data_IF_652162965185
#
_entry.id   IF_652162965185
#
_cell.length_a   1.000
_cell.length_b   1.000
_cell.length_c   1.000
_cell.angle_alpha   90.00
_cell.angle_beta   90.00
_cell.angle_gamma   90.00
#
_symmetry.space_group_name_H-M   'P 1'
#
loop_
_entity.id
_entity.type
_entity.pdbx_description
1 polymer ?
#
# COMPACT_ATOMS: atom_id res chain seq x y z
N UNK A 1 7.08 16.87 -22.90
CA UNK A 1 6.79 17.30 -21.44
C UNK A 1 5.37 16.76 -21.32
N UNK A 2 5.11 15.83 -20.18
CA UNK A 2 4.24 15.00 -20.34
C UNK A 2 4.18 13.92 -19.02
N UNK A 3 5.74 14.00 -18.52
CA UNK A 3 5.84 13.11 -17.21
C UNK A 3 5.21 13.26 -15.65
N UNK A 4 5.57 14.60 -15.41
CA UNK A 4 5.23 15.37 -14.42
C UNK A 4 3.98 15.70 -13.93
N UNK A 5 2.74 15.71 -14.79
CA UNK A 5 1.75 15.45 -14.28
C UNK A 5 0.73 14.14 -14.25
N UNK A 6 1.15 13.40 -15.03
CA UNK A 6 0.72 11.76 -14.71
C UNK A 6 1.90 11.03 -13.10
N UNK A 7 2.57 11.41 -13.01
CA UNK A 7 3.07 10.81 -11.64
C UNK A 7 2.76 11.48 -10.53
N UNK A 8 2.50 13.12 -10.44
CA UNK A 8 1.53 13.76 -9.57
C UNK A 8 0.38 13.61 -9.16
N UNK A 9 -0.42 13.14 -10.12
CA UNK A 9 -1.70 12.17 -9.87
C UNK A 9 -2.06 10.87 -9.62
N UNK A 10 -0.66 9.91 -9.70
CA UNK A 10 -0.55 8.80 -9.07
C UNK A 10 -0.31 8.92 -7.71
N UNK A 11 0.46 9.86 -7.31
CA UNK A 11 0.81 10.42 -5.76
C UNK A 11 -0.61 11.16 -5.21
N UNK A 12 -1.03 11.62 -5.62
CA UNK A 12 -2.10 12.04 -4.96
C UNK A 12 -3.16 11.28 -4.80
N UNK A 13 -3.57 10.18 -6.29
CA UNK A 13 -4.50 9.30 -6.12
C UNK A 13 -3.97 8.18 -4.96
N UNK A 14 -2.61 7.69 -4.73
CA UNK A 14 -2.19 6.54 -3.72
C UNK A 14 -2.55 7.36 -2.36
N UNK A 15 -1.70 8.65 -2.44
CA UNK A 15 -2.40 9.38 -0.66
C UNK A 15 -3.84 9.57 -0.20
N UNK A 16 -5.00 9.64 -1.38
CA UNK A 16 -6.01 10.03 -1.07
C UNK A 16 -6.69 8.84 -0.24
N UNK A 17 -6.27 7.27 -0.92
CA UNK A 17 -6.78 5.87 -1.12
C UNK A 17 -6.16 5.18 0.03
N UNK A 18 -4.90 5.62 0.76
CA UNK A 18 -3.88 4.79 1.74
C UNK A 18 -4.98 4.25 2.75
N UNK A 19 -5.61 5.41 3.35
CA UNK A 19 -6.16 4.67 4.58
C UNK A 19 -7.20 4.03 4.83
N UNK A 20 -7.57 4.03 3.44
CA UNK A 20 -8.97 3.05 2.65
C UNK A 20 -8.22 1.63 2.99
N UNK A 21 -7.23 1.62 2.00
CA UNK A 21 -6.47 0.34 1.33
C UNK A 21 -5.67 -0.38 2.80
N UNK A 22 -5.18 0.02 3.50
CA UNK A 22 -4.92 -0.22 5.11
C UNK A 22 -6.24 -0.33 5.94
N UNK A 23 -7.01 0.06 5.90
CA UNK A 23 -8.19 -0.31 6.97
C UNK A 23 -8.51 -1.54 6.07
N UNK A 24 -8.67 -1.79 4.70
CA UNK A 24 -9.68 -2.78 4.11
C UNK A 24 -8.44 -4.26 4.01
N UNK A 25 -7.39 -4.04 4.52
CA UNK A 25 -6.47 -5.30 4.02
C UNK A 25 -6.67 -5.51 5.78
N UNK A 26 -6.10 -4.88 6.78
CA UNK A 26 -6.45 -5.01 8.47
C UNK A 26 -7.90 -5.86 8.56
N UNK A 27 -9.33 -5.52 8.23
CA UNK A 27 -10.43 -6.08 8.04
C UNK A 27 -10.10 -7.05 7.46
N UNK A 28 -9.67 -7.51 6.12
CA UNK A 28 -9.63 -8.40 5.62
C UNK A 28 -8.64 -9.55 6.58
N UNK A 29 -7.82 -9.95 6.89
CA UNK A 29 -7.13 -10.13 7.87
C UNK A 29 -7.82 -10.26 9.15
N UNK A 30 -8.49 -9.46 9.49
CA UNK A 30 -9.22 -9.52 10.89
C UNK A 30 -10.33 -10.91 10.69
N UNK A 31 -10.85 -10.98 9.63
CA UNK A 31 -11.85 -11.64 9.19
C UNK A 31 -11.71 -13.09 8.78
N UNK A 32 -10.07 -13.16 8.90
CA UNK A 32 -9.54 -14.22 8.04
C UNK A 32 -10.32 -14.63 6.45
N UNK A 33 -10.53 -13.89 5.79
CA UNK A 33 -11.10 -13.85 4.47
C UNK A 33 -9.88 -13.80 3.96
N UNK A 34 -9.49 -15.12 3.55
CA UNK A 34 -8.60 -14.88 2.34
C UNK A 34 -8.30 -14.55 0.95
N UNK A 35 -9.43 -14.06 0.47
CA UNK A 35 -10.06 -13.67 -0.79
C UNK A 35 -9.25 -12.50 -0.72
N UNK A 36 -10.24 -11.61 -0.11
CA UNK A 36 -10.56 -10.20 0.55
C UNK A 36 -9.17 -9.76 0.92
N UNK A 37 -8.43 -10.83 1.54
CA UNK A 37 -6.71 -10.37 1.84
C UNK A 37 -5.75 -10.15 0.45
N UNK A 38 -6.06 -11.38 -0.80
CA UNK A 38 -5.55 -10.94 -1.33
C UNK A 38 -5.77 -10.10 -2.64
N UNK A 39 -6.63 -9.96 -2.67
CA UNK A 39 -7.59 -8.64 -3.65
C UNK A 39 -6.71 -6.97 -2.65
N UNK A 40 -7.10 -7.31 -1.67
CA UNK A 40 -6.30 -6.00 -0.73
C UNK A 40 -4.09 -6.05 -0.88
N UNK A 41 -3.74 -7.26 -1.08
CA UNK A 41 -2.36 -7.12 -1.08
C UNK A 41 -1.92 -6.69 -2.47
N UNK A 42 -2.88 -7.31 -3.35
CA UNK A 42 -2.54 -6.94 -5.18
C UNK A 42 -2.86 -5.63 -5.24
N UNK A 43 -4.08 -4.81 -4.93
CA UNK A 43 -4.44 -3.52 -4.71
C UNK A 43 -3.32 -2.62 -4.35
N UNK A 44 -2.70 -3.41 -3.33
CA UNK A 44 -1.45 -2.62 -2.53
C UNK A 44 -0.30 -2.50 -3.52
N UNK A 45 -0.03 -3.56 -3.45
CA UNK A 45 1.15 -3.72 -4.20
C UNK A 45 1.34 -3.15 -5.77
N UNK A 46 0.33 -3.00 -6.40
CA UNK A 46 0.46 -2.33 -8.03
C UNK A 46 0.36 -0.85 -7.62
N UNK A 47 -0.38 -0.25 -6.63
CA UNK A 47 -0.66 0.75 -6.06
C UNK A 47 1.01 1.71 -5.79
N UNK A 48 1.91 0.50 -4.87
CA UNK A 48 3.17 1.26 -4.54
C UNK A 48 4.25 1.00 -5.99
N UNK A 49 4.00 0.08 -6.43
CA UNK A 49 4.65 0.14 -7.92
C UNK A 49 4.49 1.47 -8.68
N UNK A 50 3.35 1.50 -8.84
CA UNK A 50 2.91 3.02 -9.32
C UNK A 50 3.69 3.87 -9.09
N UNK A 51 3.59 4.31 -8.03
CA UNK A 51 4.66 5.51 -7.36
C UNK A 51 5.98 5.49 -6.79
N UNK A 52 6.39 4.21 -6.93
CA UNK A 52 7.78 4.16 -6.87
C UNK A 52 8.54 3.93 -5.83
N UNK A 53 7.12 2.98 -5.04
CA UNK A 53 7.39 3.05 -3.18
C UNK A 53 7.82 1.27 -3.32
N UNK A 54 9.17 0.90 -3.78
CA UNK A 54 9.96 0.09 -3.43
C UNK A 54 10.01 -0.94 -1.98
N UNK A 55 9.95 -0.24 -1.20
CA UNK A 55 9.75 -0.88 0.41
C UNK A 55 8.11 -1.36 0.21
N UNK A 56 7.27 -0.98 0.28
CA UNK A 56 6.30 -0.67 0.66
C UNK A 56 5.45 -2.06 -0.64
N UNK A 57 6.21 -2.04 -1.82
CA UNK A 57 5.98 -3.11 -2.96
C UNK A 57 6.59 -4.88 -2.68
N UNK A 58 7.74 -4.66 -1.92
CA UNK A 58 8.65 -5.93 -1.71
C UNK A 58 7.93 -6.48 -0.08
N UNK A 59 7.28 -5.22 0.89
CA UNK A 59 6.31 -6.04 1.60
C UNK A 59 5.36 -6.61 1.03
N UNK A 60 4.59 -5.89 0.20
CA UNK A 60 3.21 -6.28 -0.31
C UNK A 60 3.12 -7.82 -1.34
N UNK A 61 4.39 -8.20 -2.19
CA UNK A 61 4.96 -9.20 -2.58
C UNK A 61 5.40 -10.60 -1.51
N UNK A 62 5.74 -9.86 -0.42
CA UNK A 62 6.20 -10.92 1.10
C UNK A 62 4.39 -11.26 1.36
N UNK A 63 3.53 -10.44 1.63
CA UNK A 63 2.34 -10.86 1.94
C UNK A 63 1.19 -11.81 1.17
N UNK A 64 1.73 -11.37 -0.21
CA UNK A 64 1.04 -12.20 -1.02
C UNK A 64 1.42 -13.60 -0.92
N UNK A 65 3.11 -13.67 -0.65
CA UNK A 65 2.84 -15.68 -0.57
C UNK A 65 2.70 -15.99 0.49
N UNK A 66 2.68 -15.10 1.63
CA UNK A 66 2.09 -15.82 2.88
C UNK A 66 0.43 -16.22 2.69
N UNK A 67 -0.19 -14.90 2.23
CA UNK A 67 -1.79 -15.12 1.78
C UNK A 67 -2.04 -16.86 0.64
N UNK A 68 -0.98 -16.56 0.13
CA UNK A 68 -1.39 -18.01 -1.25
C UNK A 68 -0.38 -19.11 -0.31
N UNK A 69 -0.34 -19.29 0.78
CA UNK A 69 0.71 -20.73 1.27
C UNK A 69 -0.60 -20.50 2.82
N UNK A 70 -1.83 -19.53 2.90
CA UNK A 70 -2.59 -19.62 4.05
C UNK A 70 -2.15 -19.67 5.29
N UNK A 71 -1.09 -18.76 5.58
CA UNK A 71 -0.36 -17.95 6.90
C UNK A 71 -0.79 -16.55 6.82
N UNK A 72 -2.28 -16.53 7.15
CA UNK A 72 -3.06 -15.48 7.67
C UNK A 72 -1.73 -14.82 8.81
N UNK A 73 -1.85 -15.49 9.89
CA UNK A 73 -1.29 -15.17 11.52
C UNK A 73 0.11 -14.56 10.91
N UNK A 74 0.98 -14.81 10.04
CA UNK A 74 2.49 -14.85 9.59
C UNK A 74 1.83 -13.08 8.83
N UNK A 75 1.22 -12.98 8.07
CA UNK A 75 0.38 -11.32 7.26
C UNK A 75 0.12 -11.05 8.69
N UNK A 76 -0.97 -10.78 9.39
CA UNK A 76 -0.85 -10.49 10.59
C UNK A 76 0.45 -9.61 11.51
N UNK A 77 1.27 -10.74 11.38
CA UNK A 77 2.34 -9.96 12.37
C UNK A 77 3.29 -9.15 11.27
N UNK A 78 2.60 -8.78 9.93
CA UNK A 78 3.58 -8.03 9.12
C UNK A 78 2.42 -6.54 9.00
N UNK A 79 1.16 -6.55 9.27
CA UNK A 79 0.74 -5.03 9.23
C UNK A 79 1.24 -4.31 9.85
N UNK A 80 1.94 -4.40 11.02
CA UNK A 80 2.51 -2.78 11.21
C UNK A 80 3.43 -2.61 10.82
N UNK A 81 4.29 -3.12 10.02
CA UNK A 81 5.38 -3.27 9.11
C UNK A 81 5.01 -2.53 7.59
N UNK A 82 3.57 -2.11 7.33
CA UNK A 82 2.95 -2.35 6.42
C UNK A 82 2.67 -0.60 6.13
N UNK A 83 2.22 -0.58 7.91
CA UNK A 83 1.23 1.06 8.00
C UNK A 83 2.48 1.66 8.17
N UNK A 84 3.56 1.69 9.14
CA UNK A 84 4.87 2.23 8.91
C UNK A 84 4.79 2.63 7.73
N UNK A 85 5.44 1.74 6.85
CA UNK A 85 6.18 1.55 5.25
C UNK A 85 5.06 2.70 4.37
N UNK A 86 3.44 2.41 4.47
CA UNK A 86 3.13 3.15 3.40
C UNK A 86 2.81 4.52 4.58
N UNK A 87 2.95 5.03 5.41
CA UNK A 87 2.87 6.15 6.35
C UNK A 87 3.99 6.82 5.87
N UNK A 88 5.63 6.43 5.96
CA UNK A 88 6.70 7.10 5.33
C UNK A 88 6.50 7.45 3.82
N UNK A 89 5.58 6.07 2.98
CA UNK A 89 5.75 6.37 1.40
C UNK A 89 4.70 7.97 1.21
N UNK A 90 3.55 7.76 2.17
CA UNK A 90 2.48 8.79 1.96
C UNK A 90 3.25 10.30 2.49
N UNK A 91 4.07 10.50 3.37
CA UNK A 91 5.01 11.28 4.05
C UNK A 91 5.94 11.81 2.84
N UNK A 92 6.61 10.68 2.51
CA UNK A 92 7.53 11.26 1.32
C UNK A 92 7.14 12.00 -0.13
N UNK A 93 5.71 11.32 -0.51
CA UNK A 93 5.28 11.96 -1.79
C UNK A 93 4.73 13.15 -1.56
N UNK A 94 3.70 13.43 0.01
CA UNK A 94 3.39 14.67 0.01
C UNK A 94 4.69 15.77 -0.29
N UNK A 95 5.85 15.59 0.43
CA UNK A 95 6.78 16.46 0.49
C UNK A 95 7.43 16.89 -1.39
N UNK A 96 7.70 15.69 -1.95
CA UNK A 96 8.36 15.05 -2.71
C UNK A 96 7.34 15.80 -4.33
N UNK A 97 5.78 15.55 -3.80
CA UNK A 97 4.98 16.03 -5.48
C UNK A 97 4.06 17.12 -4.91
N UNK A 98 3.61 17.03 -4.12
CA UNK A 98 2.50 17.99 -3.47
C UNK A 98 3.38 19.68 -2.88
N UNK A 99 2.75 20.69 -3.71
CA UNK A 99 3.37 21.90 -2.64
C UNK A 99 2.42 21.87 -1.10
N UNK A 100 3.56 22.80 -0.42
CA UNK A 100 2.70 23.07 0.56
C UNK A 100 1.46 24.24 0.34
N UNK A 101 0.82 23.91 1.23
CA UNK A 101 -0.47 24.28 1.43
C UNK A 101 -0.45 25.72 1.19
N UNK A 102 -1.01 26.59 -0.45
CA UNK A 102 -0.92 27.94 -0.36
C UNK A 102 -2.62 28.15 0.02
#
# INVERSE_FOLDING_TARGET
MGSTGVAHNFARDYIRIWDKRRTYLEASIADDDAEAAMDAVLSLKNSALMVGAARLAQLAVQLERLVKCGDLPAVRRLLPFVALTGEQTVSGLKVGYLPPEA
#
